data_IF_499058275356
#
_entry.id   IF_499058275356
#
_cell.length_a   1.000
_cell.length_b   1.000
_cell.length_c   1.000
_cell.angle_alpha   90.00
_cell.angle_beta   90.00
_cell.angle_gamma   90.00
#
_symmetry.space_group_name_H-M   'P 1'
#
loop_
_entity.id
_entity.type
_entity.pdbx_description
1 polymer ?
#
# COMPACT_ATOMS: atom_id res chain seq x y z
N UNK A 1 -0.47 3.68 21.65
CA UNK A 1 -1.57 4.70 21.03
C UNK A 1 -2.10 3.79 19.86
N UNK A 2 -2.12 4.02 18.76
CA UNK A 2 -2.86 3.47 17.65
C UNK A 2 -3.99 2.52 17.99
N UNK A 3 -3.29 1.20 18.89
CA UNK A 3 -3.99 0.03 19.31
C UNK A 3 -5.31 0.68 20.56
N UNK A 4 -4.66 1.63 21.42
CA UNK A 4 -5.67 2.32 22.36
C UNK A 4 -7.03 2.47 22.11
N UNK A 5 -6.08 3.79 20.80
CA UNK A 5 -7.18 4.35 20.17
C UNK A 5 -8.53 3.47 19.24
N UNK A 6 -8.25 2.21 18.94
CA UNK A 6 -9.11 0.93 17.92
C UNK A 6 -9.45 0.61 19.34
N UNK A 7 -9.54 0.01 20.34
CA UNK A 7 -10.34 -0.54 20.99
C UNK A 7 -11.13 0.02 21.97
N UNK A 8 -11.01 1.63 22.16
CA UNK A 8 -11.72 2.66 22.56
C UNK A 8 -12.99 2.93 21.39
N UNK A 9 -12.54 2.97 20.19
CA UNK A 9 -13.37 3.27 18.87
C UNK A 9 -14.11 2.28 18.57
N UNK A 10 -13.37 1.61 18.57
CA UNK A 10 -13.90 -0.60 18.14
C UNK A 10 -13.99 -0.35 16.53
N UNK A 11 -13.47 0.21 15.71
CA UNK A 11 -13.67 0.36 14.42
C UNK A 11 -11.88 1.58 13.70
N UNK A 12 -11.57 0.20 13.16
CA UNK A 12 -10.46 0.74 12.37
C UNK A 12 -10.71 1.33 11.03
N UNK A 13 -11.67 1.27 10.69
CA UNK A 13 -12.62 2.62 9.82
C UNK A 13 -12.18 3.85 10.02
N UNK A 14 -13.30 4.30 11.47
CA UNK A 14 -13.22 6.04 11.47
C UNK A 14 -11.47 5.70 11.73
N UNK A 15 -10.79 5.46 12.68
CA UNK A 15 -9.09 5.70 12.71
C UNK A 15 -8.40 5.71 11.24
N UNK A 16 -8.59 5.21 10.14
CA UNK A 16 -8.38 5.21 9.10
C UNK A 16 -8.96 6.35 8.19
N UNK A 17 -10.39 6.84 8.85
CA UNK A 17 -10.89 8.08 7.73
C UNK A 17 -10.27 9.32 8.50
N UNK A 18 -9.56 9.17 9.81
CA UNK A 18 -9.40 10.59 10.75
C UNK A 18 -7.57 10.75 10.34
N UNK A 19 -6.96 9.73 9.92
CA UNK A 19 -5.45 9.74 10.06
C UNK A 19 -5.43 10.34 8.19
N UNK A 20 -6.21 9.70 7.10
CA UNK A 20 -6.22 10.25 6.02
C UNK A 20 -6.07 11.52 5.70
N UNK A 21 -7.18 12.35 6.10
CA UNK A 21 -6.81 13.53 6.32
C UNK A 21 -5.72 14.70 7.09
N UNK A 22 -5.69 14.21 8.16
CA UNK A 22 -4.31 14.85 8.61
C UNK A 22 -3.07 14.41 8.22
N UNK A 23 -3.13 13.24 7.32
CA UNK A 23 -1.70 12.86 6.34
C UNK A 23 -1.56 14.05 5.23
N UNK A 24 -2.92 14.19 4.86
CA UNK A 24 -3.23 15.08 3.45
C UNK A 24 -3.09 16.71 3.80
N UNK A 25 -3.32 16.65 5.16
CA UNK A 25 -2.88 18.25 5.51
C UNK A 25 -1.55 18.58 5.89
N UNK A 26 -0.52 17.50 6.00
CA UNK A 26 0.68 17.41 6.56
C UNK A 26 1.08 17.52 8.07
N UNK A 27 0.05 16.97 8.53
CA UNK A 27 -0.11 17.40 10.59
C UNK A 27 0.76 16.29 10.87
N UNK A 28 0.44 15.07 10.00
CA UNK A 28 1.43 13.83 10.32
C UNK A 28 2.08 12.99 9.10
N UNK A 29 3.07 12.57 8.95
CA UNK A 29 4.19 12.24 8.29
C UNK A 29 3.49 10.51 8.01
N UNK A 30 3.78 10.19 6.92
CA UNK A 30 3.21 8.62 6.48
C UNK A 30 4.15 7.80 6.99
N UNK A 31 4.95 8.10 7.51
CA UNK A 31 6.18 7.62 8.68
C UNK A 31 5.86 7.34 9.52
N UNK A 32 5.32 8.42 9.82
CA UNK A 32 4.35 8.18 11.82
C UNK A 32 3.15 7.68 11.38
N UNK A 33 2.19 7.50 10.54
CA UNK A 33 1.12 7.30 9.96
C UNK A 33 1.08 5.39 10.38
N UNK A 34 2.23 4.69 9.57
CA UNK A 34 2.70 3.58 9.61
C UNK A 34 2.45 2.70 11.48
N UNK A 35 3.26 3.03 11.81
CA UNK A 35 3.27 2.45 13.49
C UNK A 35 1.45 2.36 14.01
N UNK A 36 1.03 3.25 13.14
CA UNK A 36 -0.46 3.92 14.18
C UNK A 36 -1.66 2.57 13.37
N UNK A 37 -1.40 2.74 12.05
CA UNK A 37 -2.04 1.67 11.60
C UNK A 37 -1.99 0.32 11.64
N UNK A 38 -0.80 -0.26 11.84
CA UNK A 38 -0.23 -1.26 12.63
C UNK A 38 -1.02 -1.60 13.98
N UNK A 39 -0.73 -0.22 15.03
CA UNK A 39 -1.51 -0.66 16.13
C UNK A 39 -3.16 -0.77 16.27
N UNK A 40 -3.74 0.09 15.11
CA UNK A 40 -5.17 -0.50 14.88
C UNK A 40 -5.38 -1.93 14.42
N UNK A 41 -4.18 -2.38 13.43
CA UNK A 41 -4.64 -4.12 13.34
C UNK A 41 -4.96 -4.55 14.52
N UNK A 42 -3.63 -4.31 15.52
CA UNK A 42 -4.04 -5.09 16.60
C UNK A 42 -4.90 -4.83 17.77
N UNK A 43 -5.53 -3.48 17.29
CA UNK A 43 -7.05 -3.69 17.91
C UNK A 43 -8.01 -3.95 17.80
N UNK A 44 -8.31 -4.10 16.29
CA UNK A 44 -9.09 -5.15 15.56
C UNK A 44 -9.36 -6.30 16.34
N UNK A 45 -8.13 -7.29 16.78
CA UNK A 45 -7.93 -8.26 16.62
C UNK A 45 -8.82 -8.41 18.28
N UNK A 46 -8.47 -7.62 19.15
CA UNK A 46 -9.30 -7.44 20.70
C UNK A 46 -10.76 -7.38 20.37
N UNK A 47 -11.56 -6.72 19.37
CA UNK A 47 -12.54 -5.99 19.22
C UNK A 47 -12.65 -8.00 18.59
N UNK A 48 -12.67 -8.89 17.88
CA UNK A 48 -12.78 -9.99 17.71
C UNK A 48 -12.52 -10.65 18.87
N UNK A 49 -12.24 -10.77 19.89
CA UNK A 49 -12.03 -11.58 20.76
C UNK A 49 -12.61 -11.50 21.78
N UNK A 50 -13.36 -9.44 21.96
CA UNK A 50 -14.00 -9.57 22.93
C UNK A 50 -15.72 -9.85 22.28
N UNK A 51 -15.52 -10.19 20.68
CA UNK A 51 -17.02 -10.46 20.12
C UNK A 51 -17.46 -11.95 20.25
N UNK A 52 -15.90 -12.73 20.92
CA UNK A 52 -16.64 -13.94 20.02
C UNK A 52 -16.10 -14.61 21.86
N UNK A 53 -16.33 -14.05 22.92
CA UNK A 53 -16.50 -14.11 24.48
C UNK A 53 -18.19 -13.73 24.47
N UNK A 54 -18.84 -12.80 23.85
CA UNK A 54 -19.95 -12.94 23.88
C UNK A 54 -20.76 -14.06 23.26
N UNK A 55 -20.74 -15.34 23.09
CA UNK A 55 -20.89 -16.33 22.41
C UNK A 55 -21.87 -17.01 22.95
N UNK A 56 -23.01 -17.33 23.17
CA UNK A 56 -24.28 -17.78 23.99
C UNK A 56 -24.20 -19.51 24.23
N UNK A 57 -23.73 -20.14 23.23
CA UNK A 57 -23.72 -21.93 23.28
C UNK A 57 -22.04 -21.99 23.65
N UNK A 58 -21.66 -22.88 24.15
CA UNK A 58 -20.43 -23.51 24.50
C UNK A 58 -19.28 -23.72 23.52
N UNK A 59 -20.32 -24.58 22.00
CA UNK A 59 -19.82 -24.69 20.71
C UNK A 59 -19.62 -23.68 20.40
N UNK A 60 -20.43 -22.73 20.04
CA UNK A 60 -20.06 -21.50 19.54
C UNK A 60 -18.69 -20.45 19.64
N UNK A 61 -18.73 -20.45 21.53
CA UNK A 61 -17.68 -20.27 21.88
C UNK A 61 -16.44 -20.49 22.04
N UNK A 62 -16.22 -21.70 21.38
CA UNK A 62 -15.08 -22.29 21.14
C UNK A 62 -14.68 -22.12 19.43
N UNK A 63 -15.67 -22.21 18.96
CA UNK A 63 -14.90 -22.08 17.58
C UNK A 63 -14.69 -20.33 17.15
N UNK A 64 -15.49 -19.81 17.69
CA UNK A 64 -15.08 -18.39 17.46
C UNK A 64 -14.37 -17.71 18.33
N UNK A 65 -13.79 -18.36 19.26
CA UNK A 65 -12.75 -18.04 20.16
C UNK A 65 -11.25 -18.43 19.45
N UNK A 66 -11.48 -19.61 18.92
CA UNK A 66 -10.57 -20.19 18.50
C UNK A 66 -10.04 -19.00 17.17
N UNK A 67 -11.26 -19.06 16.23
CA UNK A 67 -11.02 -18.48 15.20
C UNK A 67 -10.27 -16.92 15.68
N UNK A 68 -10.71 -16.08 16.03
CA UNK A 68 -9.96 -14.93 17.01
C UNK A 68 -8.70 -14.97 17.41
N UNK A 69 -8.65 -15.70 18.01
CA UNK A 69 -7.43 -16.27 18.23
C UNK A 69 -6.10 -16.81 17.12
N UNK A 70 -6.49 -17.06 16.53
CA UNK A 70 -6.26 -17.59 15.04
C UNK A 70 -5.51 -15.91 14.11
N UNK A 71 -6.50 -15.30 14.66
CA UNK A 71 -6.54 -13.98 13.85
C UNK A 71 -5.34 -13.02 14.39
N UNK A 72 -5.60 -13.27 15.83
CA UNK A 72 -4.65 -12.10 17.14
C UNK A 72 -3.43 -13.08 16.76
N UNK A 73 -3.16 -13.90 16.65
CA UNK A 73 -1.47 -14.58 16.34
C UNK A 73 -0.91 -14.24 15.31
N UNK A 74 -1.99 -14.59 14.25
CA UNK A 74 -1.44 -13.84 12.69
C UNK A 74 -1.03 -12.30 12.38
N UNK A 75 -1.95 -12.06 13.13
CA UNK A 75 -1.30 -10.00 13.07
C UNK A 75 -0.34 -10.19 14.21
N UNK A 76 -0.24 -10.52 15.03
CA UNK A 76 0.47 -10.14 16.17
C UNK A 76 2.11 -10.32 15.29
N UNK A 77 2.54 -11.90 14.88
CA UNK A 77 3.61 -12.43 14.11
C UNK A 77 3.78 -11.60 12.93
N UNK A 78 2.19 -11.23 12.03
CA UNK A 78 3.07 -10.27 10.91
C UNK A 78 3.43 -9.54 10.99
N UNK A 79 2.86 -8.79 12.65
CA UNK A 79 3.65 -7.27 12.77
C UNK A 79 5.37 -7.43 13.44
N UNK A 80 5.79 -8.82 14.10
CA UNK A 80 7.03 -9.42 14.64
C UNK A 80 7.55 -9.32 13.51
N UNK A 81 7.20 -9.81 12.26
CA UNK A 81 8.35 -10.15 11.12
C UNK A 81 8.38 -8.89 10.30
N UNK A 82 7.25 -7.72 10.06
CA UNK A 82 7.38 -6.93 9.22
C UNK A 82 7.66 -5.45 9.85
N UNK A 83 7.53 -5.11 10.97
CA UNK A 83 7.73 -4.05 11.80
C UNK A 83 9.37 -3.63 12.37
N UNK A 84 10.13 -4.41 12.95
CA UNK A 84 11.56 -4.73 13.01
C UNK A 84 12.66 -4.40 12.20
N UNK A 85 12.33 -5.18 10.82
CA UNK A 85 13.11 -5.23 9.90
C UNK A 85 12.70 -3.87 9.35
N UNK A 86 14.17 -3.11 9.03
CA UNK A 86 13.98 -1.71 8.66
C UNK A 86 13.23 -1.73 6.79
N UNK A 87 14.38 -2.97 6.14
CA UNK A 87 14.42 -3.85 4.78
C UNK A 87 12.88 -3.33 4.14
N UNK A 88 11.95 -4.33 5.32
CA UNK A 88 10.64 -4.90 5.03
C UNK A 88 9.21 -3.68 4.85
N UNK A 89 10.17 -2.44 5.55
CA UNK A 89 9.34 -1.25 5.49
C UNK A 89 8.90 -0.57 4.03
N UNK A 90 9.34 -1.58 3.02
CA UNK A 90 8.34 -1.26 1.51
C UNK A 90 7.45 -0.34 1.35
N UNK A 91 6.25 -0.94 2.02
CA UNK A 91 5.01 -0.34 2.08
C UNK A 91 4.89 1.11 2.52
N UNK A 92 5.74 1.82 2.83
CA UNK A 92 5.73 3.40 3.14
C UNK A 92 6.13 4.19 2.11
N UNK A 93 7.12 3.86 1.42
CA UNK A 93 7.57 4.42 -0.01
C UNK A 93 6.96 4.35 -0.97
N UNK A 94 6.22 2.95 -0.96
CA UNK A 94 4.97 2.85 -1.73
C UNK A 94 3.57 3.69 -1.93
N UNK A 95 3.53 3.69 -0.81
CA UNK A 95 2.34 4.71 -0.33
C UNK A 95 2.47 6.37 -0.94
N UNK A 96 3.83 6.58 -0.93
CA UNK A 96 4.05 7.53 -0.91
C UNK A 96 4.33 8.07 -2.45
N UNK A 97 4.89 7.05 -3.22
CA UNK A 97 5.44 7.28 -4.77
C UNK A 97 3.63 7.51 -5.28
N UNK A 98 2.65 6.58 -5.03
CA UNK A 98 1.55 6.40 -5.50
C UNK A 98 0.86 7.94 -4.83
N UNK A 99 0.49 7.67 -4.06
CA UNK A 99 0.47 9.58 -3.56
C UNK A 99 0.78 10.31 -4.19
N UNK A 100 2.13 10.72 -3.99
CA UNK A 100 2.58 12.01 -5.49
C UNK A 100 2.23 11.69 -6.71
N UNK A 101 2.40 10.12 -7.28
CA UNK A 101 1.37 9.96 -8.85
C UNK A 101 -0.10 10.59 -8.71
N UNK A 102 -1.32 10.56 -7.73
CA UNK A 102 -2.60 10.41 -7.99
C UNK A 102 -2.57 12.29 -7.30
N UNK A 103 -1.86 12.72 -7.05
CA UNK A 103 -1.80 14.03 -6.97
C UNK A 103 -1.24 14.37 -8.21
N UNK A 104 -0.42 14.89 -9.05
CA UNK A 104 -0.33 14.87 -10.20
C UNK A 104 -1.04 14.93 -11.25
N UNK A 105 -1.73 13.54 -11.63
CA UNK A 105 -2.55 13.01 -11.85
C UNK A 105 -4.49 12.36 -11.12
N UNK A 106 -4.92 13.68 -11.27
CA UNK A 106 -6.25 13.10 -10.72
C UNK A 106 -7.34 12.86 -11.45
N UNK A 107 -6.94 12.34 -12.91
CA UNK A 107 -7.89 11.43 -13.36
C UNK A 107 -7.28 9.87 -12.97
N UNK A 108 -6.33 9.45 -12.54
CA UNK A 108 -5.60 8.24 -11.95
C UNK A 108 -6.22 7.66 -10.43
N UNK A 109 -6.43 8.93 -9.82
CA UNK A 109 -7.03 8.14 -8.57
C UNK A 109 -8.37 8.22 -8.41
N UNK A 110 -9.51 8.27 -9.76
CA UNK A 110 -10.72 7.97 -10.15
C UNK A 110 -10.59 6.00 -10.77
N UNK A 111 -9.47 6.16 -11.51
CA UNK A 111 -8.82 4.88 -12.55
C UNK A 111 -8.85 3.60 -11.23
N UNK A 112 -7.84 4.17 -10.34
CA UNK A 112 -7.55 3.22 -8.92
C UNK A 112 -8.00 3.01 -8.64
N UNK A 113 -9.37 3.77 -8.21
CA UNK A 113 -10.88 3.73 -7.63
C UNK A 113 -11.35 2.45 -8.06
N UNK A 114 -11.37 2.61 -9.00
CA UNK A 114 -13.01 1.94 -10.12
C UNK A 114 -11.95 0.66 -10.57
N UNK A 115 -10.42 0.30 -10.62
CA UNK A 115 -9.50 -0.63 -10.75
C UNK A 115 -9.59 -1.54 -9.36
N UNK A 116 -9.42 -1.04 -8.49
CA UNK A 116 -9.24 -1.36 -7.04
C UNK A 116 -10.54 -1.99 -6.46
N UNK A 117 -11.32 -1.54 -6.52
CA UNK A 117 -12.72 -1.82 -5.92
C UNK A 117 -13.62 -2.64 -6.64
N UNK A 118 -13.87 -2.19 -7.96
CA UNK A 118 -14.69 -3.09 -9.12
C UNK A 118 -14.04 -4.11 -9.64
N UNK A 119 -13.42 -3.43 -10.57
CA UNK A 119 -12.23 -4.41 -11.59
C UNK A 119 -11.91 -5.84 -11.04
N UNK A 120 -10.62 -5.42 -10.18
CA UNK A 120 -10.34 -6.57 -9.33
C UNK A 120 -10.78 -7.34 -8.79
N UNK A 121 -11.45 -7.60 -7.79
CA UNK A 121 -12.74 -8.56 -7.63
C UNK A 121 -13.53 -9.38 -8.34
N UNK A 122 -13.57 -8.15 -9.70
CA UNK A 122 -14.91 -9.18 -10.49
C UNK A 122 -13.83 -9.89 -11.33
N UNK A 123 -12.61 -9.56 -11.59
CA UNK A 123 -11.29 -10.87 -12.32
C UNK A 123 -11.47 -11.54 -11.44
N UNK A 124 -11.21 -11.13 -10.00
CA UNK A 124 -10.75 -12.40 -9.13
C UNK A 124 -11.81 -13.38 -8.94
N UNK A 125 -13.03 -13.00 -9.22
CA UNK A 125 -14.40 -13.57 -8.27
C UNK A 125 -14.34 -14.61 -10.12
N UNK A 126 -14.36 -13.68 -11.45
CA UNK A 126 -15.00 -14.56 -12.48
C UNK A 126 -13.89 -15.17 -12.72
N UNK A 127 -12.51 -15.67 -12.09
CA UNK A 127 -11.47 -16.41 -12.53
C UNK A 127 -11.49 -17.35 -11.59
N UNK A 128 -12.28 -16.84 -10.53
CA UNK A 128 -12.39 -17.86 -9.28
C UNK A 128 -13.35 -19.37 -10.09
N UNK A 129 -14.44 -18.44 -10.91
CA UNK A 129 -15.45 -19.09 -11.01
C UNK A 129 -15.02 -20.52 -12.63
N UNK A 130 -14.02 -19.89 -13.04
CA UNK A 130 -13.17 -20.48 -14.71
C UNK A 130 -12.43 -21.86 -14.19
N UNK A 131 -12.24 -22.07 -12.85
CA UNK A 131 -11.65 -23.26 -12.45
C UNK A 131 -10.14 -22.69 -12.12
N UNK A 132 -9.50 -23.65 -11.67
CA UNK A 132 -8.20 -23.61 -11.08
C UNK A 132 -7.14 -23.12 -12.68
N UNK A 133 -7.43 -24.48 -12.95
CA UNK A 133 -6.66 -24.29 -14.42
C UNK A 133 -6.69 -22.82 -15.11
N UNK A 134 -7.59 -21.87 -15.17
CA UNK A 134 -7.67 -21.02 -16.22
C UNK A 134 -7.15 -19.92 -14.69
N UNK A 135 -7.69 -20.31 -13.98
CA UNK A 135 -6.72 -19.17 -12.42
C UNK A 135 -5.17 -18.86 -12.68
N UNK A 136 -4.37 -20.46 -12.77
CA UNK A 136 -3.20 -20.20 -12.84
C UNK A 136 -2.61 -20.22 -14.36
N UNK A 137 -3.46 -20.04 -15.20
CA UNK A 137 -2.68 -19.98 -16.82
C UNK A 137 -3.12 -18.53 -16.49
N UNK A 138 -3.73 -17.76 -16.34
CA UNK A 138 -4.16 -16.70 -16.18
C UNK A 138 -3.33 -15.58 -15.09
N UNK A 139 -3.13 -16.15 -13.83
CA UNK A 139 -2.19 -15.29 -12.57
C UNK A 139 -0.64 -15.77 -13.05
N UNK A 140 -0.61 -16.90 -13.65
CA UNK A 140 0.90 -17.06 -13.74
C UNK A 140 1.81 -16.57 -14.37
N UNK A 141 1.77 -16.33 -15.80
CA UNK A 141 1.98 -15.21 -16.79
C UNK A 141 2.39 -13.82 -15.62
N UNK A 142 1.09 -13.31 -15.18
CA UNK A 142 1.28 -12.19 -14.71
C UNK A 142 2.58 -12.08 -13.53
N UNK A 143 2.46 -13.08 -12.43
CA UNK A 143 2.96 -13.25 -11.66
C UNK A 143 4.63 -13.25 -11.82
N UNK A 144 4.86 -13.94 -12.60
CA UNK A 144 5.82 -14.19 -13.24
C UNK A 144 6.53 -12.67 -13.80
N UNK A 145 5.90 -12.29 -14.67
CA UNK A 145 5.91 -10.79 -14.97
C UNK A 145 6.75 -9.65 -14.49
N UNK A 146 5.72 -10.17 -13.22
CA UNK A 146 5.63 -9.02 -12.18
C UNK A 146 7.18 -9.08 -11.68
N UNK A 147 7.58 -10.49 -11.10
CA UNK A 147 8.75 -10.98 -10.42
C UNK A 147 9.90 -10.71 -11.65
N UNK A 148 10.18 -10.94 -13.21
CA UNK A 148 10.88 -10.54 -13.32
C UNK A 148 11.20 -8.91 -13.82
N UNK A 149 10.15 -8.38 -13.92
CA UNK A 149 10.62 -6.58 -13.20
C UNK A 149 10.89 -6.29 -12.21
N UNK A 150 10.54 -6.63 -11.29
CA UNK A 150 11.35 -6.43 -9.79
C UNK A 150 12.53 -6.95 -10.07
N UNK A 151 13.28 -8.02 -10.85
CA UNK A 151 14.43 -8.96 -10.12
C UNK A 151 15.38 -7.88 -11.23
N UNK A 152 14.78 -7.41 -12.20
CA UNK A 152 15.56 -6.29 -13.29
C UNK A 152 15.34 -5.23 -13.14
N UNK A 153 14.80 -4.52 -12.35
CA UNK A 153 14.76 -3.94 -11.58
C UNK A 153 15.96 -3.11 -10.12
N UNK A 154 16.29 -4.29 -9.59
CA UNK A 154 17.41 -4.87 -8.51
C UNK A 154 18.78 -5.30 -9.11
N UNK A 155 18.34 -5.77 -10.21
CA UNK A 155 19.80 -5.94 -10.70
C UNK A 155 20.28 -4.64 -11.45
N UNK A 156 19.18 -3.65 -12.03
CA UNK A 156 19.87 -2.24 -12.57
C UNK A 156 20.28 -1.52 -11.29
N UNK A 157 19.87 -1.95 -10.03
CA UNK A 157 20.12 -1.04 -8.97
C UNK A 157 21.45 -1.40 -8.30
N UNK A 158 21.44 -2.97 -8.34
CA UNK A 158 23.03 -3.79 -7.39
C UNK A 158 24.14 -4.42 -8.19
N UNK A 159 23.62 -4.47 -9.57
CA UNK A 159 25.16 -4.66 -10.71
C UNK A 159 24.64 -4.50 -12.13
N UNK A 160 24.44 -3.66 -12.57
CA UNK A 160 24.25 -2.95 -13.48
C UNK A 160 25.35 -3.17 -14.89
N UNK A 161 26.35 -3.63 -14.82
CA UNK A 161 27.48 -4.85 -15.55
C UNK A 161 27.05 -6.02 -16.03
N UNK A 162 26.17 -6.77 -15.26
CA UNK A 162 25.49 -8.10 -15.74
C UNK A 162 24.47 -8.29 -17.12
N UNK A 163 23.52 -6.89 -16.96
CA UNK A 163 22.46 -6.67 -18.03
C UNK A 163 22.76 -6.12 -18.94
N UNK A 164 22.01 -6.73 -20.40
CA UNK A 164 22.30 -6.34 -21.62
C UNK A 164 22.16 -4.80 -21.95
N UNK A 165 22.50 -4.14 -23.06
CA UNK A 165 22.39 -2.26 -22.65
C UNK A 165 20.92 -2.42 -23.24
N UNK A 166 20.06 -3.60 -23.50
CA UNK A 166 18.94 -3.41 -23.87
C UNK A 166 17.85 -2.98 -22.74
N UNK A 167 18.33 -4.09 -21.58
CA UNK A 167 17.44 -4.30 -20.45
C UNK A 167 17.89 -2.88 -19.31
N UNK A 168 18.97 -2.13 -19.19
CA UNK A 168 19.57 -1.49 -18.82
C UNK A 168 18.96 0.07 -19.09
N UNK A 169 17.74 0.13 -19.78
CA UNK A 169 17.39 1.53 -19.85
C UNK A 169 16.06 0.86 -20.69
N UNK A 170 14.59 1.63 -19.72
CA UNK A 170 13.58 1.27 -20.22
C UNK A 170 13.14 1.71 -21.72
N UNK A 171 14.39 2.33 -22.77
CA UNK A 171 14.03 2.98 -24.03
C UNK A 171 13.30 2.04 -24.92
N UNK A 172 13.49 0.92 -25.02
CA UNK A 172 13.08 0.40 -25.62
C UNK A 172 11.31 -0.37 -25.75
N UNK A 173 10.77 0.48 -24.42
CA UNK A 173 9.36 0.32 -24.33
C UNK A 173 8.54 1.10 -24.75
N UNK A 174 7.77 1.23 -25.34
CA UNK A 174 6.74 2.07 -26.36
C UNK A 174 6.60 3.22 -25.20
N UNK A 175 6.15 4.33 -25.54
CA UNK A 175 5.73 5.30 -24.82
C UNK A 175 4.36 5.56 -23.54
N UNK A 176 3.95 4.79 -24.20
CA UNK A 176 2.26 4.45 -23.35
C UNK A 176 2.76 3.54 -21.98
N UNK A 177 3.73 2.78 -22.07
CA UNK A 177 4.04 1.93 -20.97
C UNK A 177 5.35 2.72 -19.93
N UNK A 178 6.05 3.78 -20.36
CA UNK A 178 6.94 4.27 -20.10
C UNK A 178 6.84 5.39 -19.28
N UNK A 179 5.48 6.38 -19.60
CA UNK A 179 5.09 7.56 -18.81
C UNK A 179 3.59 7.83 -18.65
N UNK A 180 2.83 8.08 -17.45
CA UNK A 180 1.69 8.29 -17.15
C UNK A 180 1.61 9.11 -18.11
N UNK A 181 2.09 10.39 -18.74
CA UNK A 181 2.44 12.07 -19.56
C UNK A 181 1.63 11.66 -20.68
N UNK A 182 2.07 10.52 -21.46
CA UNK A 182 1.18 10.40 -22.54
C UNK A 182 -0.22 10.11 -22.21
N UNK A 183 -0.31 9.63 -21.55
CA UNK A 183 -2.10 9.38 -21.27
C UNK A 183 -2.58 10.43 -21.02
N UNK A 184 -2.24 11.32 -19.72
CA UNK A 184 -2.57 12.74 -19.78
C UNK A 184 -2.93 13.45 -20.60
N UNK A 185 -1.67 13.76 -21.79
CA UNK A 185 -2.06 14.56 -22.93
C UNK A 185 -2.98 14.07 -23.61
N UNK A 186 -2.83 12.88 -24.04
CA UNK A 186 -3.64 12.20 -25.14
C UNK A 186 -5.39 11.98 -25.08
N UNK A 187 -5.47 11.73 -23.97
CA UNK A 187 -6.83 11.24 -23.02
C UNK A 187 -7.78 12.52 -22.32
N UNK A 188 -6.91 12.81 -21.67
CA UNK A 188 -7.33 13.95 -21.12
C UNK A 188 -6.89 15.31 -20.65
N UNK A 189 -6.02 15.85 -21.79
CA UNK A 189 -5.51 16.90 -22.12
C UNK A 189 -5.74 17.91 -23.11
N UNK A 190 -7.27 17.87 -23.51
CA UNK A 190 -7.71 18.49 -24.52
C UNK A 190 -9.12 19.12 -23.64
N UNK A 191 -9.47 18.91 -23.04
CA UNK A 191 -11.06 19.04 -22.92
C UNK A 191 -11.28 19.23 -21.27
N UNK A 192 -10.90 18.50 -20.07
CA UNK A 192 -10.99 18.61 -18.62
C UNK A 192 -11.39 19.52 -17.79
N UNK A 193 -11.95 20.52 -17.66
CA UNK A 193 -11.81 21.13 -16.59
C UNK A 193 -11.28 21.11 -15.33
N UNK A 194 -11.96 19.76 -14.75
CA UNK A 194 -11.38 19.72 -13.48
C UNK A 194 -9.86 18.73 -13.50
N UNK A 195 -8.94 18.46 -14.61
CA UNK A 195 -8.10 18.72 -14.72
C UNK A 195 -6.86 19.30 -14.87
N UNK A 196 -7.28 20.85 -15.19
CA UNK A 196 -6.46 21.78 -14.81
C UNK A 196 -5.74 22.51 -13.71
N UNK A 197 -6.40 22.36 -12.34
CA UNK A 197 -5.29 22.42 -11.30
C UNK A 197 -4.43 21.11 -11.22
N UNK A 198 -3.35 21.62 -11.85
CA UNK A 198 -1.81 21.05 -11.22
C UNK A 198 -1.91 21.68 -9.77
N UNK A 199 -2.30 21.29 -8.20
CA UNK A 199 -1.95 21.69 -7.08
C UNK A 199 -0.14 21.81 -6.96
N UNK A 200 0.17 22.63 -7.08
CA UNK A 200 1.32 23.12 -6.66
C UNK A 200 1.93 22.31 -5.46
N UNK A 201 2.53 21.51 -5.31
CA UNK A 201 2.36 20.71 -3.79
C UNK A 201 3.85 21.54 -3.57
N UNK A 202 4.12 22.50 -3.19
CA UNK A 202 5.37 23.13 -2.70
C UNK A 202 6.30 21.88 -2.14
N UNK A 203 7.38 21.58 -2.43
CA UNK A 203 8.09 20.87 -2.69
C UNK A 203 8.68 20.88 -1.32
N UNK A 204 8.95 22.33 -1.20
CA UNK A 204 10.15 23.21 0.44
C UNK A 204 9.66 22.11 1.73
N UNK A 205 7.87 21.68 1.55
CA UNK A 205 7.53 21.89 3.41
C UNK A 205 8.20 20.11 3.77
N UNK A 206 8.10 19.04 2.39
CA UNK A 206 8.28 17.73 2.55
C UNK A 206 9.51 17.44 2.74
N UNK A 207 10.66 18.44 1.49
CA UNK A 207 11.80 17.48 1.13
C UNK A 207 12.67 18.39 3.16
N UNK A 208 12.45 19.26 3.87
CA UNK A 208 12.51 19.45 4.96
C UNK A 208 12.41 19.29 5.85
N UNK A 209 11.21 18.33 5.84
CA UNK A 209 11.36 17.36 7.17
C UNK A 209 12.28 15.97 6.68
N UNK A 210 12.15 15.50 5.10
CA UNK A 210 13.28 14.42 5.12
C UNK A 210 14.58 14.72 5.31
N UNK A 211 15.21 15.25 5.18
CA UNK A 211 16.23 16.15 5.63
C UNK A 211 16.63 15.94 6.73
N UNK A 212 15.55 16.42 7.62
CA UNK A 212 15.70 16.21 9.31
C UNK A 212 15.50 14.88 9.93
N UNK A 213 14.78 13.62 9.28
CA UNK A 213 14.61 12.50 9.44
C UNK A 213 15.91 11.85 8.95
N UNK A 214 16.30 12.14 8.01
CA UNK A 214 17.56 11.59 7.51
C UNK A 214 18.53 11.97 8.50
N UNK A 215 18.99 12.84 8.52
CA UNK A 215 20.06 13.51 10.07
C UNK A 215 19.75 13.14 11.23
N UNK A 216 18.77 12.41 11.89
CA UNK A 216 18.11 11.76 12.84
C UNK A 216 18.45 10.06 12.90
N UNK A 217 18.05 9.76 11.95
CA UNK A 217 18.79 8.27 11.23
C UNK A 217 20.12 8.47 11.45
N UNK A 218 20.98 8.65 10.85
CA UNK A 218 22.36 8.86 11.16
C UNK A 218 22.79 8.91 12.24
N UNK A 219 22.02 9.62 13.12
CA UNK A 219 22.71 10.10 14.79
C UNK A 219 23.04 8.81 15.29
N UNK A 220 20.89 8.18 15.17
CA UNK A 220 20.60 6.83 15.79
C UNK A 220 21.44 5.25 15.30
N UNK A 221 22.03 5.95 14.31
CA UNK A 221 22.98 4.71 13.64
C UNK A 221 24.47 4.87 14.66
N UNK A 222 24.47 5.79 14.79
CA UNK A 222 26.26 5.72 15.89
C UNK A 222 26.03 5.87 17.23
N UNK A 223 24.75 5.64 17.75
CA UNK A 223 24.64 5.25 19.06
C UNK A 223 24.01 4.02 19.66
#
# INVERSE_FOLDING_TARGET
>A
VGCVLTILVQSSSIFTSTLTPLVGLGIITIDRVYPFTIGSNIGTTITGIMAALTATSEKDLRNSLQIALCHTFFNIIGILIWFPIPFMRFPVPMATHLGKITAKYRWFAVLYIVFSFFLMPLIVFGLSLAGWYVFAGVLGPIVVVIILAIIINVLQKYKPNFLPRLLRTWLWLPAPLRSLEFYDKNIFGNNCCICKKKVDVKTTDVESTYKNEAFIDDVVEYL
#
